data_IF_157595282877
#
_entry.id   IF_157595282877
#
_cell.length_a   1.000
_cell.length_b   1.000
_cell.length_c   1.000
_cell.angle_alpha   90.00
_cell.angle_beta   90.00
_cell.angle_gamma   90.00
#
_symmetry.space_group_name_H-M   'P 1'
#
loop_
_entity.id
_entity.type
_entity.pdbx_description
1 polymer ?
#
# COMPACT_ATOMS: atom_id res chain seq x y z
N UNK A 1 -19.77 -24.83 13.64
CA UNK A 1 -20.02 -23.36 14.44
C UNK A 1 -20.44 -22.37 12.63
N UNK A 2 -21.80 -21.58 12.75
CA UNK A 2 -21.81 -20.93 11.68
C UNK A 2 -21.67 -19.19 12.05
N UNK A 3 -20.64 -18.64 11.09
CA UNK A 3 -20.42 -17.21 11.51
C UNK A 3 -21.49 -16.27 11.35
N UNK A 4 -21.87 -15.30 12.04
CA UNK A 4 -22.44 -14.34 11.59
C UNK A 4 -21.93 -13.30 10.43
N UNK A 5 -22.42 -13.03 9.66
CA UNK A 5 -22.00 -11.85 8.40
C UNK A 5 -21.15 -10.56 9.01
N UNK A 6 -21.27 -10.06 10.29
CA UNK A 6 -20.64 -9.41 11.00
C UNK A 6 -19.61 -9.82 11.39
N UNK A 7 -19.17 -11.19 11.88
CA UNK A 7 -18.08 -11.76 12.09
C UNK A 7 -17.38 -11.82 10.76
N UNK A 8 -17.42 -12.19 9.94
CA UNK A 8 -17.31 -12.28 8.42
C UNK A 8 -16.23 -11.25 8.26
N UNK A 9 -17.43 -10.07 8.09
CA UNK A 9 -17.03 -9.17 7.56
C UNK A 9 -15.38 -8.47 8.20
N UNK A 10 -15.92 -8.65 9.59
CA UNK A 10 -14.75 -8.01 10.86
C UNK A 10 -13.28 -8.96 10.75
N UNK A 11 -13.55 -10.30 10.67
CA UNK A 11 -12.72 -11.39 10.07
C UNK A 11 -11.92 -10.93 8.63
N UNK A 12 -12.73 -10.47 7.66
CA UNK A 12 -11.98 -10.49 6.41
C UNK A 12 -11.50 -8.89 6.23
N UNK A 13 -11.97 -7.94 6.88
CA UNK A 13 -11.30 -6.92 7.04
C UNK A 13 -9.86 -6.85 7.74
N UNK A 14 -10.09 -7.33 9.01
CA UNK A 14 -8.64 -7.68 9.43
C UNK A 14 -7.79 -8.17 8.50
N UNK A 15 -7.76 -9.07 7.54
CA UNK A 15 -7.17 -10.00 6.50
C UNK A 15 -6.69 -8.57 5.57
N UNK A 16 -7.59 -8.04 5.16
CA UNK A 16 -7.64 -6.80 3.88
C UNK A 16 -6.79 -5.92 4.35
N UNK A 17 -6.80 -5.31 5.86
CA UNK A 17 -5.77 -4.57 6.52
C UNK A 17 -4.15 -5.25 6.13
N UNK A 18 -4.23 -6.22 7.26
CA UNK A 18 -2.95 -7.05 7.19
C UNK A 18 -2.38 -6.83 5.83
N UNK A 19 -3.25 -7.61 4.90
CA UNK A 19 -2.38 -7.78 3.27
C UNK A 19 -2.09 -6.71 2.95
N UNK A 20 -2.64 -5.01 3.08
CA UNK A 20 -2.20 -4.16 2.50
C UNK A 20 -0.89 -3.20 3.65
N UNK A 21 -0.82 -3.97 4.92
CA UNK A 21 0.46 -3.37 5.60
C UNK A 21 1.86 -4.35 5.19
N UNK A 22 1.61 -5.52 5.09
CA UNK A 22 2.32 -6.14 4.32
C UNK A 22 2.78 -5.55 2.94
N UNK A 23 1.78 -5.41 2.19
CA UNK A 23 2.29 -4.25 1.18
C UNK A 23 3.03 -2.80 1.13
N UNK A 24 2.52 -2.47 1.91
CA UNK A 24 3.19 -0.79 2.58
C UNK A 24 5.27 -1.31 3.25
N UNK A 25 5.24 -2.60 4.05
CA UNK A 25 6.41 -3.08 4.38
C UNK A 25 6.90 -3.34 3.06
N UNK A 26 6.56 -4.13 2.08
CA UNK A 26 7.31 -4.36 0.88
C UNK A 26 7.93 -3.16 0.36
N UNK A 27 7.21 -2.03 0.02
CA UNK A 27 7.52 -0.85 -0.46
C UNK A 27 8.42 0.06 0.62
N UNK A 28 8.17 -0.15 1.52
CA UNK A 28 9.45 0.82 2.70
C UNK A 28 11.25 -0.09 2.47
N UNK A 29 10.81 -1.68 2.47
CA UNK A 29 12.37 -1.98 2.57
C UNK A 29 12.86 -2.07 1.08
N UNK A 30 12.13 -1.92 -0.11
CA UNK A 30 12.40 -2.15 -1.09
C UNK A 30 13.05 -0.59 -1.81
N UNK A 31 12.00 0.74 -1.98
CA UNK A 31 12.81 1.56 -2.01
C UNK A 31 13.66 2.37 -1.83
N UNK A 32 14.31 2.19 -3.17
CA UNK A 32 15.71 3.32 -2.72
C UNK A 32 16.73 2.61 -2.14
N UNK A 33 16.46 1.20 -2.55
CA UNK A 33 17.58 0.37 -1.91
C UNK A 33 17.24 0.23 -0.12
N UNK A 34 16.09 0.66 0.35
CA UNK A 34 15.79 0.06 1.56
C UNK A 34 15.87 1.11 2.50
N UNK A 35 15.09 0.90 3.55
CA UNK A 35 15.09 2.10 4.77
C UNK A 35 16.60 3.02 5.18
N UNK A 36 17.61 1.50 5.53
CA UNK A 36 18.86 1.90 5.64
C UNK A 36 19.85 3.21 4.86
N UNK A 37 19.52 2.22 3.77
CA UNK A 37 20.17 3.01 2.34
C UNK A 37 19.63 4.48 2.38
N UNK A 38 18.47 4.66 2.44
CA UNK A 38 17.52 5.62 2.35
C UNK A 38 18.03 7.08 3.37
N UNK A 39 18.49 6.62 4.84
CA UNK A 39 18.84 7.07 6.19
C UNK A 39 20.00 7.56 5.76
N UNK A 40 20.99 7.15 4.92
CA UNK A 40 22.13 7.74 4.41
C UNK A 40 22.65 8.53 3.46
N UNK A 41 21.78 8.51 2.59
CA UNK A 41 21.38 9.69 0.84
C UNK A 41 20.11 9.78 0.29
N UNK A 42 19.90 10.47 -0.10
CA UNK A 42 18.64 10.56 -0.66
C UNK A 42 18.96 9.70 -2.46
N UNK A 43 18.20 8.85 -2.83
CA UNK A 43 18.22 7.71 -3.74
C UNK A 43 18.47 9.00 -4.96
N UNK A 44 19.57 8.22 -5.76
CA UNK A 44 19.44 9.75 -7.54
C UNK A 44 18.16 9.81 -7.74
N UNK A 45 17.74 8.03 -7.85
CA UNK A 45 16.52 7.74 -8.51
C UNK A 45 15.73 6.96 -7.79
N UNK A 46 14.83 7.75 -7.00
CA UNK A 46 13.84 6.73 -6.58
C UNK A 46 12.75 5.99 -7.02
N UNK A 47 12.59 4.65 -6.75
CA UNK A 47 11.56 3.93 -7.34
C UNK A 47 10.46 4.14 -7.21
N UNK A 48 9.50 4.73 -6.25
CA UNK A 48 8.71 5.72 -5.91
C UNK A 48 8.97 7.15 -5.68
N UNK A 49 8.29 7.93 -6.82
CA UNK A 49 8.54 9.50 -6.17
C UNK A 49 7.62 9.62 -5.40
N UNK A 50 7.88 10.16 -4.76
CA UNK A 50 6.87 11.01 -3.35
C UNK A 50 6.79 12.53 -3.79
N UNK A 51 5.23 13.75 -4.01
CA UNK A 51 5.29 14.99 -4.47
C UNK A 51 6.87 15.99 -4.09
N UNK A 52 6.99 15.05 -2.43
CA UNK A 52 8.44 15.98 -2.17
C UNK A 52 9.59 16.07 -2.57
N UNK A 53 9.64 14.71 -3.80
CA UNK A 53 10.70 14.35 -4.21
C UNK A 53 10.85 15.30 -5.53
N UNK A 54 9.40 14.97 -6.09
CA UNK A 54 9.08 15.68 -7.88
C UNK A 54 8.92 17.22 -7.19
N UNK A 55 8.80 17.82 -6.29
CA UNK A 55 8.75 19.13 -6.03
C UNK A 55 9.53 19.88 -4.89
N UNK A 56 10.82 20.19 -4.57
CA UNK A 56 10.86 19.94 -3.51
C UNK A 56 10.75 21.60 -2.52
N UNK A 57 9.93 22.36 -3.63
CA UNK A 57 9.49 23.30 -2.73
C UNK A 57 8.49 22.87 -1.71
N UNK A 58 8.04 21.86 -1.90
CA UNK A 58 6.67 21.36 -1.03
C UNK A 58 6.61 20.71 0.39
N UNK A 59 8.42 20.44 0.73
CA UNK A 59 9.03 19.97 2.03
C UNK A 59 10.51 21.08 2.14
N UNK A 60 10.65 20.60 3.87
CA UNK A 60 11.58 20.91 4.20
C UNK A 60 12.55 20.64 3.52
N UNK A 61 13.71 21.18 3.98
CA UNK A 61 15.58 20.47 3.01
C UNK A 61 15.22 19.20 3.68
N UNK A 62 16.02 18.58 3.16
CA UNK A 62 16.89 16.87 3.72
C UNK A 62 15.50 15.68 4.18
N UNK A 63 13.86 16.29 3.13
CA UNK A 63 12.97 15.71 3.78
C UNK A 63 13.24 14.30 2.87
N UNK A 64 12.88 13.14 3.71
CA UNK A 64 12.45 12.15 3.27
C UNK A 64 11.56 11.01 3.60
N UNK A 65 10.98 9.93 2.58
CA UNK A 65 9.95 9.21 3.49
C UNK A 65 9.92 8.44 4.53
N UNK A 66 8.77 8.72 5.54
CA UNK A 66 8.86 7.76 6.34
C UNK A 66 7.81 6.56 6.30
N UNK A 67 7.95 6.07 7.42
CA UNK A 67 6.70 4.58 7.12
C UNK A 67 5.31 5.11 6.71
N UNK A 68 4.76 6.02 7.28
CA UNK A 68 3.20 6.51 7.29
C UNK A 68 3.36 6.95 5.78
N UNK A 69 4.36 7.24 4.98
CA UNK A 69 4.57 7.74 3.52
C UNK A 69 4.29 6.18 2.87
N UNK A 70 4.35 5.56 3.02
CA UNK A 70 4.07 4.01 2.45
C UNK A 70 2.97 3.43 3.20
N UNK A 71 2.70 3.48 4.08
CA UNK A 71 1.55 2.91 4.51
C UNK A 71 0.08 3.60 4.14
N UNK A 72 0.50 4.89 3.78
CA UNK A 72 -0.62 5.77 3.20
C UNK A 72 -0.98 5.38 1.24
N UNK A 73 0.19 5.57 0.91
CA UNK A 73 0.41 5.07 -0.33
C UNK A 73 -0.37 3.91 -0.88
N UNK A 74 0.24 2.91 -0.11
CA UNK A 74 -0.38 1.16 0.12
C UNK A 74 -1.84 0.88 0.20
N UNK A 75 -2.28 1.53 1.24
CA UNK A 75 -4.02 2.74 1.41
C UNK A 75 -4.50 2.94 0.46
N UNK A 76 -4.20 3.86 -0.48
CA UNK A 76 -4.94 4.69 -0.99
C UNK A 76 -4.74 4.07 -2.65
N UNK A 77 -3.57 3.31 -2.76
CA UNK A 77 -3.40 2.09 -4.33
C UNK A 77 -4.37 0.95 -3.89
N UNK A 78 -4.71 0.30 -2.32
CA UNK A 78 -5.84 -0.57 -2.97
C UNK A 78 -7.10 -0.17 -2.69
N UNK A 79 -7.27 1.16 -2.34
CA UNK A 79 -8.44 1.54 -2.57
C UNK A 79 -9.25 1.81 -3.53
N UNK A 80 -8.14 2.92 -4.36
CA UNK A 80 -8.37 3.25 -5.18
C UNK A 80 -7.76 3.35 -6.62
N UNK A 81 -7.45 1.91 -7.01
CA UNK A 81 -6.56 0.90 -8.00
C UNK A 81 -5.85 2.27 -8.44
N UNK A 82 -5.35 3.10 -7.69
CA UNK A 82 -4.30 3.58 -8.39
C UNK A 82 -3.52 4.52 -7.42
N UNK A 83 -1.98 4.82 -7.32
CA UNK A 83 -1.69 5.63 -6.47
C UNK A 83 -1.82 6.88 -6.49
N UNK A 84 -2.16 7.52 -5.24
CA UNK A 84 -2.95 8.81 -5.02
C UNK A 84 -1.44 9.97 -4.22
N UNK A 85 -0.66 9.36 -3.84
CA UNK A 85 0.70 9.93 -3.22
C UNK A 85 2.06 9.96 -4.32
N UNK A 86 2.18 8.63 -4.00
CA UNK A 86 3.99 8.39 -5.06
C UNK A 86 3.49 8.14 -6.45
N UNK A 87 4.25 8.10 -6.74
CA UNK A 87 4.28 7.64 -8.13
C UNK A 87 5.53 6.71 -8.80
N UNK A 88 5.46 5.30 -8.77
CA UNK A 88 6.04 4.43 -9.16
C UNK A 88 6.51 4.38 -10.71
N UNK A 89 7.73 4.17 -10.42
CA UNK A 89 9.06 4.82 -11.65
C UNK A 89 9.66 3.23 -12.46
N UNK A 90 9.93 2.64 -11.85
CA UNK A 90 10.64 1.27 -11.83
C UNK A 90 9.28 0.05 -12.29
N UNK A 91 9.86 -1.13 -12.62
CA UNK A 91 8.72 -2.26 -13.35
C UNK A 91 8.48 -2.91 -12.04
N UNK A 92 9.21 -2.78 -10.99
CA UNK A 92 9.03 -4.02 -9.46
C UNK A 92 7.88 -3.06 -8.81
N UNK A 93 7.58 -1.63 -8.97
CA UNK A 93 7.37 -0.82 -8.18
C UNK A 93 5.36 -1.35 -8.66
N UNK A 94 5.56 -1.00 -10.55
CA UNK A 94 4.57 -1.10 -10.97
C UNK A 94 3.62 -2.51 -10.68
N UNK A 95 4.58 -2.82 -11.06
CA UNK A 95 3.77 -4.86 -10.35
C UNK A 95 3.49 -5.02 -9.24
N UNK A 96 4.19 -4.56 -8.19
CA UNK A 96 3.75 -4.47 -6.98
C UNK A 96 2.80 -3.82 -6.86
N UNK A 97 2.29 -2.66 -7.04
CA UNK A 97 1.23 -1.80 -6.93
C UNK A 97 -0.13 -2.64 -7.35
N UNK A 98 -0.01 -3.19 -8.97
CA UNK A 98 -0.96 -4.01 -9.59
C UNK A 98 -0.76 -5.00 -9.09
N UNK A 99 0.04 -5.88 -8.55
CA UNK A 99 -0.61 -6.48 -7.38
C UNK A 99 -1.37 -6.77 -5.89
N UNK A 100 -0.84 -5.68 -5.56
CA UNK A 100 -1.60 -5.10 -4.52
C UNK A 100 -3.17 -4.87 -4.86
N UNK A 101 -3.69 -4.25 -5.45
CA UNK A 101 -4.67 -3.87 -5.86
C UNK A 101 -6.02 -4.97 -6.33
N UNK A 102 -4.93 -5.74 -7.21
CA UNK A 102 -6.09 -6.97 -7.61
C UNK A 102 -5.67 -8.41 -6.31
N UNK A 103 -4.91 -8.44 -5.68
CA UNK A 103 -5.24 -9.28 -3.96
C UNK A 103 -6.39 -8.62 -3.20
N UNK A 104 -6.15 -6.76 -3.25
CA UNK A 104 -7.08 -6.44 -1.79
C UNK A 104 -8.70 -6.33 -2.82
N UNK A 105 -8.88 -6.36 -4.07
CA UNK A 105 -10.40 -6.19 -4.19
C UNK A 105 -10.67 -7.59 -4.66
N UNK A 106 -9.58 -8.77 -4.86
CA UNK A 106 -9.82 -10.08 -4.49
C UNK A 106 -10.77 -10.35 -3.51
N UNK A 107 -9.88 -10.16 -1.90
CA UNK A 107 -10.42 -10.22 -1.04
C UNK A 107 -11.58 -9.64 -0.18
N UNK A 108 -11.91 -8.52 -0.62
CA UNK A 108 -13.23 -7.75 -0.45
C UNK A 108 -14.39 -8.21 -1.12
N UNK A 109 -13.79 -8.73 -2.42
CA UNK A 109 -14.99 -9.50 -3.49
C UNK A 109 -15.40 -10.65 -2.71
N UNK A 110 -14.16 -11.44 -1.77
CA UNK A 110 -14.85 -12.78 -1.62
C UNK A 110 -15.25 -12.84 -0.29
N UNK A 111 -14.81 -11.78 0.54
CA UNK A 111 -15.54 -11.40 2.01
C UNK A 111 -17.15 -10.94 2.02
N UNK A 112 -17.41 -10.04 0.94
CA UNK A 112 -18.77 -8.87 0.71
C UNK A 112 -19.49 -10.72 0.13
N UNK A 113 -18.85 -11.54 -0.53
CA UNK A 113 -19.86 -12.61 -1.27
C UNK A 113 -20.18 -13.38 0.00
N UNK A 114 -19.31 -14.01 0.70
CA UNK A 114 -19.33 -15.18 2.08
C UNK A 114 -20.36 -14.20 3.09
N UNK A 115 -19.85 -12.99 2.67
CA UNK A 115 -20.89 -12.08 4.13
C UNK A 115 -22.43 -12.32 3.81
N UNK A 116 -22.50 -12.28 2.20
CA UNK A 116 -24.22 -12.12 1.36
C UNK A 116 -24.24 -13.47 1.87
N UNK A 117 -23.71 -14.41 1.01
CA UNK A 117 -24.03 -15.93 1.39
C UNK A 117 -24.70 -16.26 3.04
N UNK A 118 -24.43 -15.99 3.91
CA UNK A 118 -24.31 -16.13 5.01
C UNK A 118 -25.74 -15.33 5.15
N UNK A 119 -26.08 -14.04 4.95
CA UNK A 119 -27.26 -13.36 5.19
C UNK A 119 -28.44 -13.95 4.11
N UNK A 120 -28.13 -15.11 3.24
CA UNK A 120 -29.47 -15.31 2.50
C UNK A 120 -29.45 -16.89 2.89
#
# INVERSE_FOLDING_TARGET
>A
MTQSAGELLAAGNAVWVANNIVFALLYWEIDGGGSAARARHAPEHPHLAFPQQMNPDLAPAGWRPVFIDYLYLGFTNALAFSPTDAMPLVPWAKISMLMQSLVSVAILGLVIARAVNVLT
#
